data_IF_572301999577
#
_entry.id   IF_572301999577
#
_cell.length_a   1.000
_cell.length_b   1.000
_cell.length_c   1.000
_cell.angle_alpha   90.00
_cell.angle_beta   90.00
_cell.angle_gamma   90.00
#
_symmetry.space_group_name_H-M   'P 1'
#
loop_
_entity.id
_entity.type
_entity.pdbx_description
1 polymer ?
#
# COMPACT_ATOMS: atom_id res chain seq x y z
N UNK A 1 43.86 -26.68 1.36
CA UNK A 1 44.54 -25.36 1.72
C UNK A 1 43.01 -23.69 1.04
N UNK A 2 42.21 -24.19 1.80
CA UNK A 2 41.37 -22.57 1.03
C UNK A 2 41.35 -21.71 3.04
N UNK A 3 41.21 -23.22 4.28
CA UNK A 3 41.38 -22.32 5.34
C UNK A 3 42.46 -21.93 5.61
N UNK A 4 44.05 -22.35 4.96
CA UNK A 4 44.73 -21.53 5.45
C UNK A 4 44.93 -20.13 5.22
N UNK A 5 44.35 -19.68 4.23
CA UNK A 5 45.05 -18.58 3.62
C UNK A 5 43.89 -17.23 4.29
N UNK A 6 42.52 -17.76 4.57
CA UNK A 6 41.87 -16.70 5.48
C UNK A 6 42.34 -16.53 6.43
N UNK A 7 42.84 -17.52 7.58
CA UNK A 7 43.31 -17.30 8.90
C UNK A 7 44.75 -16.47 8.77
N UNK A 8 45.75 -16.64 7.69
CA UNK A 8 46.95 -16.05 7.71
C UNK A 8 46.72 -14.45 7.12
N UNK A 9 45.69 -14.26 6.32
CA UNK A 9 44.87 -13.08 6.20
C UNK A 9 44.49 -12.50 7.03
N UNK A 10 43.49 -13.06 8.15
CA UNK A 10 43.49 -12.02 9.53
C UNK A 10 44.17 -12.12 9.94
N UNK A 11 45.13 -12.90 10.56
CA UNK A 11 46.33 -12.82 11.08
C UNK A 11 47.51 -11.72 10.52
N UNK A 12 47.99 -11.50 9.50
CA UNK A 12 48.58 -10.26 8.89
C UNK A 12 47.99 -9.08 8.90
N UNK A 13 46.34 -8.99 8.73
CA UNK A 13 45.78 -7.55 8.99
C UNK A 13 45.43 -7.76 10.80
N UNK A 14 45.97 -8.16 11.72
CA UNK A 14 45.50 -8.03 12.90
C UNK A 14 47.10 -7.69 13.05
N UNK A 15 48.35 -8.63 12.98
CA UNK A 15 49.75 -7.82 13.24
C UNK A 15 50.21 -6.47 12.73
N UNK A 16 49.61 -6.23 11.64
CA UNK A 16 49.92 -5.03 10.79
C UNK A 16 48.77 -3.90 11.66
N UNK A 17 48.10 -4.32 12.27
CA UNK A 17 46.88 -3.40 13.11
C UNK A 17 47.69 -3.38 14.70
N UNK A 18 48.43 -4.28 15.04
CA UNK A 18 48.77 -4.05 16.22
C UNK A 18 50.41 -3.69 16.47
N UNK A 19 51.38 -3.41 15.21
CA UNK A 19 52.92 -3.21 15.26
C UNK A 19 52.32 -1.72 14.67
N UNK A 20 51.67 -1.20 13.61
CA UNK A 20 51.26 0.34 13.94
C UNK A 20 50.42 0.60 15.14
N UNK A 21 50.60 1.18 16.37
CA UNK A 21 49.77 1.44 17.44
C UNK A 21 48.52 2.54 16.70
N UNK A 22 47.68 2.62 15.75
CA UNK A 22 47.02 3.04 14.89
C UNK A 22 45.68 2.94 15.98
N UNK A 23 45.80 3.75 16.56
CA UNK A 23 44.49 4.05 17.72
C UNK A 23 43.32 4.18 16.29
N UNK A 24 42.65 3.26 15.76
CA UNK A 24 41.77 3.49 15.09
C UNK A 24 39.95 4.60 15.81
N UNK A 25 40.63 5.29 15.45
CA UNK A 25 39.11 6.15 15.23
C UNK A 25 37.99 5.44 15.84
N UNK A 26 37.01 5.73 16.62
CA UNK A 26 36.17 5.12 17.50
C UNK A 26 34.83 4.99 15.78
N UNK A 27 34.70 6.00 15.28
CA UNK A 27 33.97 5.92 14.12
C UNK A 27 34.50 4.63 12.56
N UNK A 28 35.96 4.47 12.86
CA UNK A 28 36.30 3.27 12.12
C UNK A 28 36.08 1.87 12.88
N UNK A 29 35.93 2.16 13.70
CA UNK A 29 35.52 0.75 14.68
C UNK A 29 34.41 0.33 14.31
N UNK A 30 33.17 1.40 14.02
CA UNK A 30 32.11 1.08 13.69
C UNK A 30 31.64 0.93 12.22
N UNK A 31 32.60 0.97 11.46
CA UNK A 31 32.53 0.78 10.30
C UNK A 31 33.22 -0.50 10.13
N UNK A 32 33.97 -1.27 10.28
CA UNK A 32 34.95 -2.49 10.79
C UNK A 32 33.18 -3.72 11.23
N UNK A 33 32.80 -3.60 11.80
CA UNK A 33 31.47 -4.10 13.07
C UNK A 33 30.22 -3.67 11.97
N UNK A 34 30.22 -3.59 11.41
CA UNK A 34 29.02 -3.37 10.09
C UNK A 34 29.00 -3.09 9.16
N UNK A 35 29.20 -3.95 8.15
CA UNK A 35 29.13 -4.50 6.67
C UNK A 35 27.57 -3.92 6.43
N UNK A 36 27.87 -3.08 5.58
CA UNK A 36 26.76 -2.16 4.81
C UNK A 36 25.34 -1.53 5.73
N UNK A 37 25.52 -0.89 6.84
CA UNK A 37 24.58 -0.57 7.46
C UNK A 37 24.26 1.04 6.17
N UNK A 38 23.66 0.83 5.41
CA UNK A 38 22.57 1.49 4.87
C UNK A 38 21.45 2.25 5.70
N UNK A 39 21.49 3.32 6.03
CA UNK A 39 20.47 4.16 6.78
C UNK A 39 19.72 5.42 6.20
N UNK A 40 18.60 4.69 6.08
CA UNK A 40 17.23 5.32 5.43
C UNK A 40 16.58 6.30 6.01
N UNK A 41 16.73 7.44 6.08
CA UNK A 41 15.68 8.44 6.70
C UNK A 41 14.92 8.80 6.22
N UNK A 42 13.91 8.93 6.17
CA UNK A 42 12.48 10.10 5.70
C UNK A 42 12.78 11.21 6.48
N UNK A 43 12.37 11.83 5.15
CA UNK A 43 12.31 13.46 6.07
C UNK A 43 11.20 14.25 6.12
N UNK A 44 10.54 15.06 6.56
CA UNK A 44 9.19 15.25 6.90
C UNK A 44 8.70 15.87 5.90
N UNK A 45 9.35 16.43 4.75
CA UNK A 45 9.02 17.17 3.61
C UNK A 45 8.57 16.15 2.71
N UNK A 46 9.20 15.01 3.25
CA UNK A 46 8.65 13.41 2.22
C UNK A 46 7.55 12.96 2.66
N UNK A 47 7.61 13.12 3.76
CA UNK A 47 6.15 12.51 4.44
C UNK A 47 5.09 13.67 3.94
N UNK A 48 5.12 15.17 3.77
CA UNK A 48 4.40 15.99 3.28
C UNK A 48 4.32 15.68 2.06
N UNK A 49 4.85 15.53 1.42
CA UNK A 49 4.82 15.31 -0.17
C UNK A 49 3.98 13.82 -0.16
N UNK A 50 4.43 12.71 0.02
CA UNK A 50 3.48 11.59 0.67
C UNK A 50 2.04 12.12 0.38
N UNK A 51 2.03 12.72 1.81
CA UNK A 51 0.75 12.89 2.04
C UNK A 51 -0.07 13.66 0.72
N UNK A 52 0.02 15.04 0.22
CA UNK A 52 -0.66 15.53 -0.44
C UNK A 52 -0.70 14.93 -1.89
N UNK A 53 0.27 13.79 -2.08
CA UNK A 53 0.21 12.71 -3.54
C UNK A 53 -0.77 12.12 -3.32
N UNK A 54 -0.53 11.25 -1.96
CA UNK A 54 -1.19 10.14 -1.67
C UNK A 54 -2.79 10.46 -1.46
N UNK A 55 -3.10 11.34 -0.82
CA UNK A 55 -4.77 12.11 -0.74
C UNK A 55 -4.98 12.06 -2.80
N UNK A 56 -4.63 12.97 -3.37
CA UNK A 56 -4.81 13.13 -4.85
C UNK A 56 -5.14 12.22 -5.57
N UNK A 57 -4.28 11.00 -5.44
CA UNK A 57 -4.39 9.94 -6.12
C UNK A 57 -5.17 9.03 -5.86
N UNK A 58 -6.02 9.14 -4.66
CA UNK A 58 -6.98 8.19 -3.84
C UNK A 58 -8.17 8.84 -4.44
N UNK A 59 -8.12 10.19 -4.29
CA UNK A 59 -9.50 11.14 -4.80
C UNK A 59 -9.63 10.81 -6.56
N UNK A 60 -8.40 10.65 -7.30
CA UNK A 60 -9.21 10.27 -8.05
C UNK A 60 -9.18 9.17 -8.50
N UNK A 61 -8.31 8.18 -8.07
CA UNK A 61 -8.47 7.07 -8.49
C UNK A 61 -9.82 5.72 -8.16
N UNK A 62 -9.64 6.08 -6.38
CA UNK A 62 -10.98 5.25 -6.16
C UNK A 62 -12.27 5.50 -7.13
N UNK A 63 -12.68 6.83 -7.18
CA UNK A 63 -13.97 6.76 -8.18
C UNK A 63 -13.79 5.88 -9.33
N UNK A 64 -12.61 5.72 -10.33
CA UNK A 64 -12.55 4.97 -11.39
C UNK A 64 -12.37 3.53 -11.21
N UNK A 65 -12.47 3.15 -10.04
CA UNK A 65 -12.20 1.78 -9.34
C UNK A 65 -13.88 1.05 -10.10
N UNK A 66 -12.91 -0.64 -11.02
CA UNK A 66 -14.04 -1.33 -11.36
C UNK A 66 -14.16 -2.42 -10.79
N UNK A 67 -15.06 -2.88 -10.64
CA UNK A 67 -14.73 -4.31 -9.89
C UNK A 67 -15.52 -5.40 -10.34
N UNK A 68 -14.78 -6.89 -10.33
CA UNK A 68 -15.04 -7.86 -10.57
C UNK A 68 -16.61 -7.92 -10.09
N UNK A 69 -17.21 -9.17 -11.02
CA UNK A 69 -18.27 -9.48 -11.01
C UNK A 69 -18.44 -10.26 -9.42
N UNK A 70 -19.13 -10.11 -8.77
CA UNK A 70 -19.19 -11.12 -7.46
C UNK A 70 -20.74 -11.62 -7.70
N UNK A 71 -20.28 -13.07 -7.44
CA UNK A 71 -21.12 -13.98 -6.54
C UNK A 71 -21.40 -14.50 -5.78
N UNK A 72 -22.48 -14.43 -4.79
CA UNK A 72 -22.46 -14.91 -3.32
C UNK A 72 -23.77 -15.99 -3.38
N UNK A 73 -23.71 -16.66 -2.56
CA UNK A 73 -24.66 -17.69 -2.24
C UNK A 73 -25.30 -17.15 -0.91
N UNK A 74 -26.57 -17.62 -0.75
CA UNK A 74 -27.32 -17.08 0.34
C UNK A 74 -27.61 -18.41 1.22
N UNK A 75 -27.90 -17.90 2.62
CA UNK A 75 -27.27 -18.83 4.00
C UNK A 75 -28.16 -20.09 3.89
N UNK A 76 -27.79 -21.41 3.76
CA UNK A 76 -28.28 -22.40 3.41
C UNK A 76 -28.69 -22.98 2.33
N UNK A 77 -27.77 -22.60 1.32
CA UNK A 77 -28.25 -22.86 -0.14
C UNK A 77 -29.52 -22.65 -0.62
N UNK A 78 -30.34 -21.56 0.04
CA UNK A 78 -31.43 -20.97 -0.71
C UNK A 78 -31.40 -20.56 -2.06
N UNK A 79 -30.03 -19.76 -2.25
CA UNK A 79 -30.07 -19.00 -3.52
C UNK A 79 -28.60 -18.82 -4.09
N UNK A 80 -28.37 -18.05 -4.63
CA UNK A 80 -27.04 -16.92 -5.42
C UNK A 80 -27.92 -15.72 -6.04
N UNK A 81 -27.02 -14.71 -5.21
CA UNK A 81 -27.15 -13.17 -6.26
C UNK A 81 -25.47 -13.12 -6.67
N UNK A 82 -25.47 -12.59 -7.98
CA UNK A 82 -24.55 -12.33 -9.09
C UNK A 82 -24.95 -10.46 -9.05
N UNK A 83 -23.69 -9.96 -8.72
CA UNK A 83 -23.55 -8.63 -9.01
C UNK A 83 -22.66 -8.32 -9.97
N UNK A 84 -22.79 -7.53 -11.18
CA UNK A 84 -22.18 -7.14 -12.38
C UNK A 84 -22.32 -5.70 -12.52
N UNK A 85 -20.53 -5.54 -13.08
CA UNK A 85 -21.12 -4.23 -14.23
C UNK A 85 -20.51 -3.51 -13.22
N UNK A 86 -19.97 -4.03 -11.97
CA UNK A 86 -20.18 -2.92 -10.57
C UNK A 86 -18.86 -1.67 -11.26
N UNK A 87 -19.50 -0.55 -10.28
CA UNK A 87 -18.87 0.76 -10.10
C UNK A 87 -19.22 1.77 -9.76
N UNK A 88 -18.36 2.01 -9.22
CA UNK A 88 -18.48 3.53 -8.24
C UNK A 88 -19.70 4.27 -8.46
N UNK A 89 -20.84 4.48 -7.43
CA UNK A 89 -22.05 5.47 -7.39
C UNK A 89 -21.91 6.27 -6.88
N UNK A 90 -20.94 6.52 -5.60
CA UNK A 90 -21.01 7.47 -4.54
C UNK A 90 -19.92 7.73 -4.48
N UNK A 91 -18.94 8.87 -3.82
CA UNK A 91 -17.92 9.08 -3.46
C UNK A 91 -17.86 10.37 -2.77
N UNK A 92 -17.34 10.06 -1.73
CA UNK A 92 -16.95 11.39 -0.38
C UNK A 92 -15.73 11.43 0.36
N UNK A 93 -14.52 12.05 -0.02
CA UNK A 93 -13.39 12.31 0.11
C UNK A 93 -13.67 11.93 1.70
N UNK A 94 -12.50 11.17 2.30
CA UNK A 94 -12.01 10.89 3.87
C UNK A 94 -12.17 12.57 4.43
N UNK A 95 -12.40 12.43 5.62
CA UNK A 95 -12.00 14.23 5.98
C UNK A 95 -10.87 14.28 6.48
N UNK A 96 -9.74 13.20 6.77
CA UNK A 96 -8.48 13.14 7.66
C UNK A 96 -7.96 12.08 6.62
N UNK A 97 -6.77 12.48 5.85
CA UNK A 97 -5.72 11.67 5.45
C UNK A 97 -4.57 11.92 5.82
N UNK A 98 -3.86 11.67 6.36
CA UNK A 98 -2.49 11.75 7.36
C UNK A 98 -1.32 10.27 7.22
N UNK A 99 -0.42 10.36 6.45
CA UNK A 99 0.92 9.42 6.83
C UNK A 99 1.92 10.36 7.70
N UNK A 100 2.50 9.74 8.37
CA UNK A 100 3.19 10.09 9.63
C UNK A 100 4.20 9.09 9.61
N UNK A 101 5.15 10.02 10.17
CA UNK A 101 6.06 8.55 11.10
C UNK A 101 6.51 8.90 12.62
N UNK A 102 6.49 7.87 12.63
CA UNK A 102 6.75 7.39 14.06
C UNK A 102 7.84 6.90 14.87
N UNK A 103 8.53 6.88 16.25
CA UNK A 103 9.49 5.90 16.89
C UNK A 103 8.88 4.98 17.35
N UNK A 104 10.45 3.92 17.12
CA UNK A 104 11.33 3.95 15.76
C UNK A 104 10.92 3.23 14.65
N UNK A 105 11.23 4.00 13.56
CA UNK A 105 11.00 3.66 12.30
C UNK A 105 9.87 3.57 11.53
N UNK A 106 8.47 3.96 12.21
CA UNK A 106 7.14 3.88 11.78
C UNK A 106 6.43 5.07 10.20
N UNK A 107 5.95 4.15 10.04
CA UNK A 107 4.86 5.26 8.85
C UNK A 107 3.82 4.52 9.45
N UNK A 108 2.83 5.21 9.38
CA UNK A 108 1.33 5.51 9.85
C UNK A 108 0.37 5.95 9.10
N UNK A 109 -0.18 5.23 8.56
CA UNK A 109 -1.21 5.93 7.41
C UNK A 109 -2.38 5.48 7.91
N UNK A 110 -3.49 6.97 8.30
CA UNK A 110 -4.80 7.01 8.47
C UNK A 110 -5.62 7.75 7.53
N UNK A 111 -6.98 7.06 7.29
CA UNK A 111 -7.62 7.94 6.50
C UNK A 111 -8.92 7.31 7.60
N UNK A 112 -9.50 8.98 7.63
CA UNK A 112 -11.31 8.46 8.55
C UNK A 112 -12.05 9.10 7.74
N UNK A 113 -13.50 8.40 7.63
CA UNK A 113 -14.73 9.11 7.43
C UNK A 113 -15.30 8.97 5.28
N UNK A 114 -14.15 7.82 5.25
CA UNK A 114 -14.43 7.92 3.77
C UNK A 114 -15.88 7.61 3.19
N UNK A 115 -16.54 7.75 2.23
CA UNK A 115 -17.78 7.55 2.32
C UNK A 115 -17.98 6.79 0.92
N UNK A 116 -18.36 5.29 0.03
CA UNK A 116 -18.27 4.68 -0.89
C UNK A 116 -19.38 4.17 -1.23
N UNK A 117 -19.89 4.68 -2.37
CA UNK A 117 -21.16 3.51 -2.95
C UNK A 117 -20.97 2.80 -4.52
N UNK A 118 -20.95 1.38 -4.09
CA UNK A 118 -21.27 0.64 -5.07
C UNK A 118 -22.15 0.25 -5.85
N UNK A 119 -22.51 0.55 -7.26
CA UNK A 119 -23.96 -0.16 -7.94
C UNK A 119 -23.32 -1.08 -9.07
N UNK A 120 -23.87 -2.21 -8.64
CA UNK A 120 -23.80 -2.59 -10.36
C UNK A 120 -25.38 -3.58 -10.81
N UNK A 121 -25.75 -4.51 -12.17
CA UNK A 121 -26.84 -5.09 -11.98
C UNK A 121 -26.89 -5.99 -11.27
N UNK A 122 -28.09 -6.31 -10.91
CA UNK A 122 -28.38 -7.06 -9.88
C UNK A 122 -29.36 -8.70 -10.84
N UNK A 123 -28.80 -9.84 -10.23
CA UNK A 123 -29.39 -11.07 -10.75
C UNK A 123 -29.12 -12.35 -9.82
N UNK A 124 -30.32 -13.27 -9.92
CA UNK A 124 -29.93 -14.34 -9.22
C UNK A 124 -31.11 -15.09 -8.83
N UNK A 125 -31.05 -16.27 -8.14
CA UNK A 125 -32.38 -16.27 -7.62
C UNK A 125 -32.61 -16.97 -6.58
N UNK A 126 -33.50 -16.98 -5.35
CA UNK A 126 -33.57 -17.75 -4.26
C UNK A 126 -35.34 -17.89 -3.73
N UNK A 127 -35.03 -19.02 -3.02
CA UNK A 127 -35.87 -19.93 -2.14
C UNK A 127 -35.80 -19.46 -1.01
N UNK A 128 -37.10 -18.42 -0.68
CA UNK A 128 -37.74 -18.73 0.49
C UNK A 128 -38.78 -19.49 0.24
N UNK A 129 -39.57 -19.10 -0.17
CA UNK A 129 -41.25 -20.50 -0.72
C UNK A 129 -41.25 -21.15 -1.68
N UNK A 130 -41.14 -20.16 -2.97
CA UNK A 130 -41.15 -20.76 -4.44
C UNK A 130 -39.79 -20.21 -4.90
N UNK A 131 -39.47 -20.24 -6.00
CA UNK A 131 -38.17 -20.28 -6.25
C UNK A 131 -38.38 -18.62 -7.34
N UNK A 132 -37.50 -17.60 -6.61
CA UNK A 132 -38.06 -16.38 -7.23
C UNK A 132 -36.58 -15.89 -7.88
N UNK A 133 -36.85 -15.23 -8.94
CA UNK A 133 -35.63 -14.80 -9.73
C UNK A 133 -35.96 -13.07 -8.72
N UNK A 134 -34.50 -12.63 -8.73
CA UNK A 134 -33.53 -11.49 -9.07
C UNK A 134 -33.55 -10.67 -9.82
N UNK A 135 -33.95 -9.81 -9.84
CA UNK A 135 -33.44 -8.56 -10.85
C UNK A 135 -33.58 -7.10 -10.38
N UNK A 136 -32.84 -6.07 -11.19
CA UNK A 136 -32.80 -4.86 -10.73
C UNK A 136 -31.04 -4.31 -10.57
N UNK A 137 -30.91 -3.06 -9.66
CA UNK A 137 -30.06 -3.16 -9.51
C UNK A 137 -29.64 -2.66 -7.87
N UNK A 138 -28.24 -2.98 -7.50
CA UNK A 138 -28.13 -2.91 -6.47
C UNK A 138 -26.81 -2.55 -6.03
N UNK A 139 -27.26 -1.26 -4.98
CA UNK A 139 -26.25 0.04 -4.64
C UNK A 139 -25.85 -0.39 -2.94
N UNK A 140 -24.55 -0.92 -3.06
CA UNK A 140 -23.73 -1.19 -1.49
C UNK A 140 -23.40 -0.28 -1.22
N UNK A 141 -23.72 0.84 -0.32
CA UNK A 141 -22.98 2.39 0.54
C UNK A 141 -22.57 1.96 2.04
N UNK A 142 -21.28 2.15 1.79
CA UNK A 142 -20.20 2.02 3.26
C UNK A 142 -19.67 3.61 3.38
N UNK A 143 -20.80 3.94 4.89
CA UNK A 143 -20.36 4.79 5.40
C UNK A 143 -19.25 5.43 6.56
N UNK A 144 -18.49 6.03 6.70
CA UNK A 144 -17.64 5.94 7.37
C UNK A 144 -16.40 5.36 7.38
N UNK A 145 -15.93 5.00 6.65
CA UNK A 145 -14.62 3.86 5.95
C UNK A 145 -13.36 4.57 6.67
N UNK A 146 -13.09 3.76 7.99
CA UNK A 146 -12.08 4.26 8.58
C UNK A 146 -10.81 3.04 8.66
N UNK A 147 -9.61 3.65 7.84
CA UNK A 147 -8.57 3.01 7.76
C UNK A 147 -7.60 3.26 8.72
N UNK A 148 -6.78 2.50 8.95
CA UNK A 148 -5.58 2.56 9.82
C UNK A 148 -4.83 1.48 9.17
N UNK A 149 -3.62 2.12 8.86
CA UNK A 149 -2.21 1.18 9.12
C UNK A 149 -0.75 1.38 9.26
N UNK A 150 -0.03 0.73 10.12
CA UNK A 150 0.92 0.77 11.14
C UNK A 150 2.06 -0.14 10.18
N UNK A 151 3.38 0.37 9.77
CA UNK A 151 4.23 -0.53 9.20
C UNK A 151 5.60 0.35 9.85
N UNK A 152 6.49 -0.35 9.48
CA UNK A 152 7.81 -0.41 9.97
C UNK A 152 8.48 -0.60 8.94
N UNK A 153 9.63 0.26 8.60
CA UNK A 153 10.96 0.21 8.13
C UNK A 153 12.10 -0.36 8.46
N UNK A 154 12.19 -1.25 8.02
CA UNK A 154 12.84 -2.67 8.21
C UNK A 154 14.19 -3.02 7.48
N UNK A 155 15.62 -3.80 8.05
CA UNK A 155 16.33 -3.99 6.87
C UNK A 155 16.25 -5.28 6.76
N UNK A 156 15.77 -6.13 5.35
CA UNK A 156 15.49 -7.55 4.83
C UNK A 156 16.88 -8.10 5.04
N UNK A 157 16.63 -9.63 5.07
CA UNK A 157 17.94 -10.47 5.44
C UNK A 157 18.90 -10.45 4.00
N UNK A 158 18.50 -9.68 2.73
CA UNK A 158 19.85 -9.76 2.21
C UNK A 158 20.77 -8.38 2.17
N UNK A 159 19.87 -7.20 4.03
CA UNK A 159 20.05 -5.73 4.14
C UNK A 159 20.13 -5.02 3.03
N UNK A 160 18.72 -4.91 2.54
CA UNK A 160 18.25 -4.02 1.82
C UNK A 160 16.94 -3.41 2.49
N UNK A 161 16.47 -2.16 2.84
CA UNK A 161 15.29 -1.62 3.11
C UNK A 161 14.14 -2.43 2.57
N UNK A 162 13.01 -2.53 3.59
CA UNK A 162 12.26 -3.80 3.21
C UNK A 162 11.12 -2.49 4.06
N UNK A 163 9.86 -2.32 3.55
CA UNK A 163 8.07 -2.27 4.28
C UNK A 163 8.01 -3.34 5.28
N UNK A 164 7.24 -3.73 6.24
CA UNK A 164 7.05 -4.48 6.84
C UNK A 164 5.43 -3.97 7.47
N UNK A 165 4.57 -5.00 7.15
CA UNK A 165 3.32 -4.38 7.86
C UNK A 165 3.08 -4.65 9.41
N UNK A 166 3.02 -3.81 10.61
CA UNK A 166 3.02 -4.23 12.02
C UNK A 166 1.35 -4.41 11.96
N UNK A 167 0.70 -3.57 11.83
CA UNK A 167 -0.87 -3.95 11.96
C UNK A 167 -1.87 -2.68 10.60
N UNK A 168 -2.68 -3.58 9.93
CA UNK A 168 -3.87 -3.28 8.93
C UNK A 168 -4.83 -3.07 9.61
N UNK A 169 -5.83 -2.06 10.15
CA UNK A 169 -7.32 -2.31 10.51
C UNK A 169 -8.00 -1.45 9.38
N UNK A 170 -9.39 -1.85 9.20
CA UNK A 170 -10.42 -0.91 8.42
C UNK A 170 -11.80 -1.19 9.46
N UNK A 171 -12.55 -0.05 9.48
CA UNK A 171 -13.90 0.11 10.56
C UNK A 171 -14.48 0.41 9.46
N UNK A 172 -15.76 0.26 9.10
CA UNK A 172 -17.16 0.68 8.32
C UNK A 172 -18.22 1.20 9.43
N UNK A 173 -18.54 2.14 9.81
CA UNK A 173 -19.37 2.71 10.47
C UNK A 173 -20.95 1.56 10.45
N UNK A 174 -21.48 2.52 9.00
CA UNK A 174 -22.46 1.78 8.97
C UNK A 174 -22.18 1.78 7.19
N UNK A 175 -22.87 0.29 6.85
CA UNK A 175 -23.11 0.05 5.80
C UNK A 175 -24.72 -0.15 5.42
N UNK A 176 -24.96 0.07 3.90
CA UNK A 176 -26.73 -0.07 3.56
C UNK A 176 -26.50 -0.32 2.35
N UNK A 177 -27.44 -1.54 1.88
CA UNK A 177 -28.16 -2.20 0.36
C UNK A 177 -29.16 -1.34 0.01
N UNK A 178 -29.13 -0.76 -1.15
CA UNK A 178 -30.25 -0.06 -1.39
C UNK A 178 -31.02 -0.89 -2.91
N UNK A 179 -32.35 -1.34 -2.79
CA UNK A 179 -32.40 -1.78 -4.53
C UNK A 179 -32.93 -1.10 -5.94
N UNK A 180 -32.52 -0.54 -6.62
CA UNK A 180 -33.50 -0.01 -7.57
C UNK A 180 -33.38 -0.80 -8.74
N UNK A 181 -35.53 -0.51 -9.00
CA UNK A 181 -35.66 -1.11 -9.67
C UNK A 181 -36.32 -2.75 -9.63
N UNK A 182 -36.33 -3.08 -8.13
CA UNK A 182 -36.18 -4.51 -8.37
C UNK A 182 -37.50 -5.63 -7.99
N UNK A 183 -38.49 -4.53 -8.19
CA UNK A 183 -39.77 -5.09 -7.81
C UNK A 183 -39.97 -6.48 -6.48
N UNK A 184 -40.83 -7.83 -7.12
CA UNK A 184 -40.14 -8.69 -6.12
C UNK A 184 -39.15 -8.53 -5.54
N UNK A 185 -38.04 -8.35 -6.01
CA UNK A 185 -36.74 -8.27 -5.63
C UNK A 185 -36.38 -7.12 -4.59
N UNK A 186 -36.90 -6.74 -4.51
CA UNK A 186 -36.98 -5.61 -3.67
C UNK A 186 -37.74 -6.07 -2.17
N UNK A 187 -38.40 -6.58 -2.21
CA UNK A 187 -39.09 -7.51 -0.76
C UNK A 187 -38.51 -8.76 -0.65
N UNK A 188 -37.98 -9.45 -1.22
CA UNK A 188 -36.93 -10.29 -1.20
C UNK A 188 -35.72 -10.15 -0.59
N UNK A 189 -35.30 -9.15 -0.98
CA UNK A 189 -33.75 -8.64 -0.28
C UNK A 189 -34.04 -8.07 0.97
N UNK A 190 -35.23 -7.46 1.48
CA UNK A 190 -35.18 -6.49 2.68
C UNK A 190 -35.41 -7.41 3.48
N UNK A 191 -35.50 -8.48 3.92
CA UNK A 191 -35.69 -9.69 4.40
C UNK A 191 -34.66 -10.36 5.41
N UNK A 192 -33.66 -9.84 4.04
CA UNK A 192 -32.27 -10.77 4.42
C UNK A 192 -31.49 -8.94 4.15
N UNK A 193 -31.77 -8.13 4.70
CA UNK A 193 -30.54 -6.64 3.89
C UNK A 193 -29.75 -6.62 5.11
N UNK A 194 -30.45 -7.14 6.66
CA UNK A 194 -29.45 -7.38 7.87
C UNK A 194 -28.40 -7.78 7.76
N UNK A 195 -29.01 -9.11 7.84
CA UNK A 195 -27.71 -10.24 7.70
C UNK A 195 -26.31 -10.08 6.67
N UNK A 196 -26.97 -9.80 5.60
CA UNK A 196 -26.39 -9.63 4.24
C UNK A 196 -25.15 -8.39 4.73
N UNK A 197 -25.79 -7.17 4.92
CA UNK A 197 -25.15 -5.95 5.37
C UNK A 197 -23.80 -6.47 6.12
N UNK A 198 -24.62 -7.28 7.37
CA UNK A 198 -23.20 -7.38 8.41
C UNK A 198 -21.82 -8.10 7.77
N UNK A 199 -22.57 -9.47 6.68
CA UNK A 199 -21.69 -9.99 6.76
C UNK A 199 -20.85 -9.62 5.73
N UNK A 200 -21.18 -8.55 4.63
CA UNK A 200 -20.77 -8.01 3.37
C UNK A 200 -19.58 -7.10 3.99
N UNK A 201 -20.04 -6.18 5.45
CA UNK A 201 -18.84 -5.14 5.83
C UNK A 201 -17.54 -5.50 6.66
N UNK A 202 -17.92 -6.99 7.17
CA UNK A 202 -16.79 -7.41 7.98
C UNK A 202 -15.84 -8.75 6.56
N UNK A 203 -16.44 -8.88 5.07
CA UNK A 203 -15.80 -9.22 4.29
C UNK A 203 -14.97 -7.90 3.94
N UNK A 204 -15.57 -6.79 3.21
CA UNK A 204 -15.03 -5.52 2.57
C UNK A 204 -13.63 -4.86 3.57
N UNK A 205 -14.34 -4.70 4.75
CA UNK A 205 -13.17 -4.45 5.70
C UNK A 205 -11.50 -4.85 5.93
N UNK A 206 -11.80 -6.72 5.93
CA UNK A 206 -10.92 -7.77 5.52
C UNK A 206 -10.17 -7.51 4.47
N UNK A 207 -11.01 -7.51 3.18
CA UNK A 207 -10.65 -7.41 1.67
C UNK A 207 -9.81 -6.12 1.79
N UNK A 208 -10.00 -4.72 1.96
CA UNK A 208 -8.83 -3.31 2.14
C UNK A 208 -7.88 -3.83 2.82
N UNK A 209 -7.65 -4.11 3.90
CA UNK A 209 -6.78 -4.49 4.57
C UNK A 209 -5.47 -5.51 3.79
N UNK A 210 -6.41 -6.84 3.16
CA UNK A 210 -5.28 -7.53 2.08
C UNK A 210 -5.18 -7.18 1.21
N UNK A 211 -5.71 -6.20 1.24
CA UNK A 211 -5.46 -6.06 -0.95
C UNK A 211 -4.01 -4.76 -0.55
N UNK A 212 -4.25 -3.99 0.50
CA UNK A 212 -3.26 -2.77 0.80
C UNK A 212 -2.23 -3.58 1.43
N UNK A 213 -2.00 -4.73 2.04
CA UNK A 213 -0.95 -5.83 2.99
C UNK A 213 -0.09 -6.29 1.28
N UNK A 214 -1.19 -6.71 0.26
CA UNK A 214 -1.06 -7.52 -1.13
C UNK A 214 0.31 -5.94 -1.22
N UNK A 215 -0.79 -5.41 -1.72
CA UNK A 215 0.21 -4.18 -2.51
C UNK A 215 1.68 -3.80 -1.89
N UNK A 216 2.02 -3.66 -0.82
CA UNK A 216 2.83 -3.09 0.26
C UNK A 216 3.53 -4.20 0.16
N UNK A 217 3.53 -5.50 0.45
CA UNK A 217 4.59 -6.81 0.20
C UNK A 217 5.30 -7.24 -1.08
N UNK A 218 4.29 -6.92 -2.12
CA UNK A 218 4.77 -7.76 -3.55
C UNK A 218 4.82 -6.69 -4.31
N UNK A 219 4.57 -5.12 -4.21
CA UNK A 219 4.64 -4.16 -5.36
C UNK A 219 5.73 -2.91 -4.76
N UNK A 220 5.20 -2.45 -3.68
CA UNK A 220 6.09 -1.44 -2.71
C UNK A 220 7.56 -2.09 -2.52
N UNK A 221 7.64 -2.93 -1.76
CA UNK A 221 8.64 -3.38 -1.70
C UNK A 221 9.67 -4.18 -2.78
N UNK A 222 9.15 -4.64 -4.33
CA UNK A 222 10.25 -4.94 -4.76
C UNK A 222 10.69 -3.62 -5.66
N UNK A 223 9.54 -2.63 -5.82
CA UNK A 223 10.05 -0.91 -6.35
C UNK A 223 11.39 -0.57 -5.02
N UNK A 224 11.08 -0.95 -3.83
CA UNK A 224 12.06 -0.22 -2.81
C UNK A 224 13.16 -1.27 -3.00
N UNK A 225 13.49 -2.33 -3.80
CA UNK A 225 14.30 -3.08 -3.44
C UNK A 225 15.22 -2.56 -4.74
N UNK A 226 14.46 -2.16 -5.72
CA UNK A 226 15.00 -1.92 -7.09
C UNK A 226 15.22 -0.54 -7.37
N UNK A 227 15.13 0.39 -6.02
CA UNK A 227 15.11 1.80 -6.17
C UNK A 227 16.98 1.81 -5.29
N UNK A 228 17.43 0.85 -4.69
CA UNK A 228 18.57 0.99 -3.50
C UNK A 228 19.98 0.02 -4.30
N UNK A 229 19.29 -0.69 -5.71
CA UNK A 229 20.80 -1.64 -6.27
C UNK A 229 21.12 -0.69 -7.21
N UNK A 230 20.51 0.70 -7.64
CA UNK A 230 20.96 1.78 -8.98
C UNK A 230 21.44 3.23 -8.38
N UNK A 231 23.07 2.94 -7.65
CA UNK A 231 23.19 4.45 -8.09
C UNK A 231 24.89 4.02 -7.94
N UNK A 232 25.87 4.10 -8.63
CA UNK A 232 27.34 4.39 -8.45
C UNK A 232 27.52 6.08 -7.76
N UNK A 233 28.15 6.28 -7.18
CA UNK A 233 28.54 7.45 -5.95
C UNK A 233 28.68 8.19 -6.68
N UNK A 234 29.56 8.01 -8.13
CA UNK A 234 28.70 9.03 -9.49
C UNK A 234 28.06 9.88 -9.43
N UNK A 235 26.98 8.68 -9.73
CA UNK A 235 25.41 9.33 -10.17
C UNK A 235 25.11 10.09 -9.14
N UNK A 236 25.40 9.64 -7.34
CA UNK A 236 24.67 10.43 -6.31
C UNK A 236 25.51 11.71 -6.64
N UNK A 237 26.39 12.21 -6.57
CA UNK A 237 26.84 13.07 -7.01
C UNK A 237 26.23 14.18 -7.83
N UNK A 238 25.75 13.45 -9.37
CA UNK A 238 25.55 14.14 -9.99
C UNK A 238 23.82 14.24 -9.72
N UNK A 239 22.76 13.50 -8.97
CA UNK A 239 21.49 13.63 -8.59
C UNK A 239 21.36 14.57 -7.12
N UNK A 240 22.07 15.34 -7.00
CA UNK A 240 22.72 16.38 -5.87
C UNK A 240 22.29 17.31 -6.31
N UNK A 241 23.32 17.22 -7.69
CA UNK A 241 23.44 18.47 -8.27
C UNK A 241 21.98 18.95 -9.03
N UNK A 242 21.50 18.31 -9.26
CA UNK A 242 19.98 18.52 -9.64
C UNK A 242 18.57 18.95 -8.36
N UNK A 243 18.93 19.03 -7.58
CA UNK A 243 18.72 19.65 -6.40
C UNK A 243 18.86 21.33 -6.19
N UNK A 244 19.80 21.64 -7.37
CA UNK A 244 20.21 22.89 -7.76
C UNK A 244 19.79 23.63 -9.37
N UNK A 245 18.81 22.41 -9.55
CA UNK A 245 18.18 22.68 -10.73
C UNK A 245 16.41 22.86 -10.71
N UNK A 246 15.76 23.98 -11.02
CA UNK A 246 14.36 24.07 -10.34
C UNK A 246 13.48 22.89 -10.97
N UNK A 247 12.70 21.85 -10.21
CA UNK A 247 11.79 21.43 -10.23
C UNK A 247 10.89 21.34 -11.23
N UNK A 248 10.02 20.01 -12.23
CA UNK A 248 9.40 20.13 -13.56
C UNK A 248 8.21 20.10 -12.78
N UNK A 249 7.07 21.06 -13.75
CA UNK A 249 5.85 21.43 -13.57
C UNK A 249 4.77 19.94 -13.79
N UNK A 250 3.72 20.16 -12.79
CA UNK A 250 2.92 19.69 -12.27
C UNK A 250 2.22 18.68 -14.14
N UNK A 251 2.07 19.55 -15.13
CA UNK A 251 1.63 18.82 -16.11
C UNK A 251 2.95 17.66 -16.50
N UNK A 252 3.91 17.81 -16.43
CA UNK A 252 4.83 16.94 -16.92
C UNK A 252 4.27 15.09 -16.15
N UNK A 253 4.41 15.52 -14.52
CA UNK A 253 3.84 14.24 -14.04
C UNK A 253 2.48 13.84 -14.52
N UNK A 254 1.17 14.47 -15.08
CA UNK A 254 0.07 14.24 -15.55
C UNK A 254 0.24 13.64 -16.66
N UNK A 255 1.10 13.79 -17.81
CA UNK A 255 1.27 13.28 -19.32
C UNK A 255 1.89 11.36 -18.99
N UNK A 256 2.30 11.62 -17.34
CA UNK A 256 2.97 9.84 -17.49
C UNK A 256 2.41 8.93 -16.76
N UNK A 257 0.86 9.69 -16.31
CA UNK A 257 -0.07 8.91 -15.94
C UNK A 257 -1.51 8.34 -16.88
N UNK A 258 -1.15 8.06 -18.19
CA UNK A 258 -2.27 7.70 -19.35
C UNK A 258 -2.90 6.56 -18.78
N UNK A 259 -4.06 6.01 -18.91
CA UNK A 259 -4.70 5.04 -18.34
C UNK A 259 -4.25 4.12 -19.02
N UNK A 260 -4.05 2.71 -18.10
CA UNK A 260 -4.04 1.68 -18.14
C UNK A 260 -4.15 0.74 -19.45
N UNK A 261 -3.17 0.46 -20.00
CA UNK A 261 -3.16 -0.68 -20.64
C UNK A 261 -1.33 -1.55 -20.01
N UNK A 262 -1.89 -2.58 -19.42
CA UNK A 262 -0.92 -3.31 -18.30
C UNK A 262 0.62 -3.73 -19.52
N UNK A 263 1.52 -2.59 -19.46
CA UNK A 263 2.92 -3.62 -19.80
C UNK A 263 3.70 -2.64 -18.74
N UNK A 264 4.71 -3.56 -18.43
CA UNK A 264 5.35 -2.99 -17.38
C UNK A 264 6.26 -1.78 -17.48
N UNK A 265 6.59 -0.67 -17.00
CA UNK A 265 8.52 0.01 -16.78
C UNK A 265 7.58 1.20 -16.38
N UNK A 266 8.08 1.12 -15.42
CA UNK A 266 8.05 2.51 -14.46
C UNK A 266 9.03 3.62 -13.78
N UNK A 267 9.38 4.34 -13.78
CA UNK A 267 10.90 4.97 -13.20
C UNK A 267 10.45 6.03 -12.27
N UNK A 268 11.00 6.12 -11.37
CA UNK A 268 11.66 7.81 -10.53
C UNK A 268 10.27 7.84 -9.52
N UNK A 269 11.13 6.73 -8.15
CA UNK A 269 10.86 7.40 -6.73
C UNK A 269 12.30 7.82 -6.26
N UNK A 270 12.77 8.91 -6.40
CA UNK A 270 14.29 9.32 -5.59
C UNK A 270 13.96 9.12 -4.37
N UNK A 271 14.48 8.49 -3.27
CA UNK A 271 14.81 8.22 -2.30
C UNK A 271 16.79 9.09 -1.92
N UNK A 272 16.50 10.02 -0.98
CA UNK A 272 17.50 10.59 -0.51
C UNK A 272 18.07 9.53 0.26
N UNK A 273 19.34 9.04 -0.09
CA UNK A 273 20.40 8.44 0.72
C UNK A 273 21.64 9.42 1.39
N UNK A 274 21.21 9.81 2.06
CA UNK A 274 22.55 10.61 2.44
C UNK A 274 23.80 9.58 3.02
N UNK A 275 24.87 9.57 2.37
CA UNK A 275 26.09 8.88 2.92
C UNK A 275 26.62 10.38 3.51
N UNK A 276 26.81 10.48 4.72
CA UNK A 276 28.05 11.34 5.32
C UNK A 276 29.38 11.21 5.15
N UNK A 277 29.87 11.95 3.98
CA UNK A 277 31.22 11.75 3.69
C UNK A 277 31.79 12.86 4.79
N UNK A 278 32.73 12.37 5.57
CA UNK A 278 34.22 13.20 6.02
C UNK A 278 35.35 12.42 6.02
#
# INVERSE_FOLDING_TARGET
MAFTHATFLHLLIYNILSFADIHLHPLLQIYLSSSNAVRIRILPRAVAYLNNIGAEILNEQLPRLSISNIKQRINNGQGYILLSQIRVSRYKRPTEHIISTSAPNKIIWIMRNLNMGLIGSLSGEVNILVPMKLEGEAEVLAYGVNFQLESALERSETGTARVSIIFCRTNIQLMNIEIHNGGMTGIALNLFKQGISEQIRSLIETLICKKVTEFINDDFNEKLLQTQTKTSLADVIRINAFAAIGLPNTKELMETFRPYNVNISYSHLEVSVFIKNH
#
